data_IF_887351206594
#
_entry.id   IF_887351206594
#
_cell.length_a   1.000
_cell.length_b   1.000
_cell.length_c   1.000
_cell.angle_alpha   90.00
_cell.angle_beta   90.00
_cell.angle_gamma   90.00
#
_symmetry.space_group_name_H-M   'P 1'
#
loop_
_entity.id
_entity.type
_entity.pdbx_description
1 polymer ?
#
# COMPACT_ATOMS: atom_id res chain seq x y z
N UNK A 1 26.66 -40.23 -65.77
CA UNK A 1 27.12 -40.90 -64.95
C UNK A 1 28.01 -39.71 -64.61
N UNK A 2 28.09 -39.18 -62.86
CA UNK A 2 28.83 -38.22 -62.28
C UNK A 2 29.29 -38.94 -60.85
N UNK A 3 30.44 -38.31 -60.71
CA UNK A 3 31.22 -39.12 -59.48
C UNK A 3 31.33 -38.67 -58.04
N UNK A 4 30.89 -39.43 -57.37
CA UNK A 4 31.73 -39.35 -55.37
C UNK A 4 31.57 -38.41 -54.78
N UNK A 5 31.64 -38.98 -53.41
CA UNK A 5 32.40 -38.08 -52.50
C UNK A 5 30.97 -37.79 -51.48
N UNK A 6 31.31 -37.70 -49.97
CA UNK A 6 32.35 -38.47 -48.83
C UNK A 6 31.68 -38.00 -47.38
N UNK A 7 31.93 -38.78 -46.94
CA UNK A 7 31.90 -38.35 -45.32
C UNK A 7 31.22 -37.63 -44.38
N UNK A 8 30.44 -38.47 -43.46
CA UNK A 8 30.28 -37.82 -41.82
C UNK A 8 31.19 -37.08 -41.51
N UNK A 9 31.24 -36.62 -39.88
CA UNK A 9 31.55 -36.78 -39.00
C UNK A 9 29.92 -36.08 -37.79
N UNK A 10 30.04 -37.38 -36.65
CA UNK A 10 29.63 -36.81 -35.97
C UNK A 10 30.50 -35.68 -34.87
N UNK A 11 29.77 -35.02 -33.84
CA UNK A 11 30.06 -34.40 -33.26
C UNK A 11 29.19 -34.08 -31.70
N UNK A 12 28.80 -35.20 -31.12
CA UNK A 12 28.41 -35.14 -29.39
C UNK A 12 28.30 -33.39 -28.70
N UNK A 13 27.47 -33.04 -28.59
CA UNK A 13 27.14 -31.80 -27.99
C UNK A 13 26.96 -32.49 -26.10
N UNK A 14 28.34 -32.78 -25.73
CA UNK A 14 28.21 -33.22 -24.11
C UNK A 14 27.13 -32.25 -23.13
N UNK A 15 26.20 -32.60 -22.32
CA UNK A 15 26.00 -32.05 -21.12
C UNK A 15 26.31 -31.63 -20.13
N UNK A 16 26.57 -30.59 -20.13
CA UNK A 16 26.76 -29.53 -18.78
C UNK A 16 25.80 -28.75 -18.30
N UNK A 17 25.44 -29.85 -17.10
CA UNK A 17 24.53 -29.59 -16.33
C UNK A 17 26.10 -29.20 -14.96
N UNK A 18 25.98 -28.08 -14.36
CA UNK A 18 26.41 -27.30 -13.42
C UNK A 18 25.35 -26.57 -12.67
N UNK A 19 25.11 -27.37 -12.13
CA UNK A 19 25.28 -27.15 -10.64
C UNK A 19 25.84 -25.87 -10.10
N UNK A 20 25.00 -24.25 -10.20
CA UNK A 20 24.84 -23.07 -9.16
C UNK A 20 23.44 -23.19 -8.08
N UNK A 21 23.77 -24.25 -7.20
CA UNK A 21 23.84 -24.71 -6.19
C UNK A 21 24.51 -23.60 -4.89
N UNK A 22 23.95 -22.65 -4.10
CA UNK A 22 24.64 -21.50 -3.24
C UNK A 22 24.28 -20.53 -3.53
N UNK A 23 23.26 -19.44 -3.06
CA UNK A 23 22.83 -18.42 -2.64
C UNK A 23 21.83 -17.98 -2.02
N UNK A 24 20.66 -18.58 -1.59
CA UNK A 24 19.74 -18.61 -1.57
C UNK A 24 19.64 -18.34 0.03
N UNK A 25 20.37 -17.20 0.36
CA UNK A 25 20.63 -17.01 1.76
C UNK A 25 19.89 -15.61 2.44
N UNK A 26 19.09 -15.11 2.30
CA UNK A 26 18.18 -13.87 2.55
C UNK A 26 16.66 -14.36 2.12
N UNK A 27 16.09 -15.76 2.63
CA UNK A 27 14.79 -16.20 2.14
C UNK A 27 14.09 -16.24 3.58
N UNK A 28 13.03 -15.51 3.70
CA UNK A 28 11.95 -15.40 4.86
C UNK A 28 12.40 -14.97 6.18
N UNK A 29 11.81 -14.01 6.78
CA UNK A 29 11.31 -13.78 7.89
C UNK A 29 9.95 -12.86 7.76
N UNK A 30 9.27 -13.27 6.29
CA UNK A 30 8.20 -12.41 6.78
C UNK A 30 6.95 -14.10 6.10
N UNK A 31 7.43 -15.35 6.30
CA UNK A 31 6.15 -16.10 6.39
C UNK A 31 5.50 -16.19 7.90
N UNK A 32 4.57 -15.84 7.51
CA UNK A 32 3.54 -16.78 8.71
C UNK A 32 2.78 -15.83 9.73
N UNK A 33 2.58 -14.51 9.69
CA UNK A 33 1.27 -14.34 10.07
C UNK A 33 0.21 -13.95 9.10
N UNK A 34 -0.27 -14.50 8.25
CA UNK A 34 -1.35 -15.05 7.40
C UNK A 34 -2.03 -15.39 8.01
N UNK A 35 -2.85 -14.75 8.38
CA UNK A 35 -4.54 -15.12 8.08
C UNK A 35 -4.81 -16.15 9.03
N UNK A 36 -5.25 -15.88 10.16
CA UNK A 36 -6.71 -16.93 10.94
C UNK A 36 -7.79 -15.64 11.66
N UNK A 37 -8.15 -14.88 10.76
CA UNK A 37 -9.44 -14.39 11.16
C UNK A 37 -10.08 -15.27 10.75
N UNK A 38 -10.91 -15.99 11.06
CA UNK A 38 -11.94 -16.70 10.94
C UNK A 38 -12.92 -15.75 11.20
N UNK A 39 -13.71 -14.70 10.27
CA UNK A 39 -15.06 -14.13 10.39
C UNK A 39 -16.35 -15.32 10.81
N UNK A 40 -16.91 -15.01 12.20
CA UNK A 40 -17.95 -15.91 12.71
C UNK A 40 -18.76 -14.49 12.97
N UNK A 41 -19.34 -13.50 11.92
CA UNK A 41 -20.48 -13.01 12.11
C UNK A 41 -21.92 -13.83 12.11
N UNK A 42 -22.13 -14.72 13.33
CA UNK A 42 -23.37 -14.95 14.03
C UNK A 42 -24.62 -13.74 14.14
N UNK A 43 -24.99 -13.47 13.01
CA UNK A 43 -26.32 -12.95 12.71
C UNK A 43 -26.92 -12.92 14.32
N UNK A 44 -27.33 -12.71 15.05
CA UNK A 44 -28.25 -12.41 16.30
C UNK A 44 -29.12 -11.15 15.48
N UNK A 45 -30.46 -11.38 15.30
CA UNK A 45 -31.31 -10.94 15.20
C UNK A 45 -31.93 -10.71 16.95
N UNK A 46 -31.84 -9.67 17.19
CA UNK A 46 -32.24 -9.11 18.37
C UNK A 46 -32.73 -7.56 18.59
N UNK A 47 -34.27 -7.72 18.01
CA UNK A 47 -34.90 -6.37 18.17
C UNK A 47 -35.57 -6.12 19.72
N UNK A 48 -34.73 -4.88 20.45
CA UNK A 48 -35.38 -4.87 21.30
C UNK A 48 -35.54 -3.04 21.33
N UNK A 49 -36.30 -2.59 21.45
CA UNK A 49 -37.03 -1.06 21.68
C UNK A 49 -37.11 -0.68 22.97
N UNK A 50 -36.47 0.26 22.93
CA UNK A 50 -36.69 1.12 24.36
C UNK A 50 -36.94 2.12 24.13
N UNK A 51 -37.81 3.13 23.87
CA UNK A 51 -38.35 4.78 24.05
C UNK A 51 -37.41 5.03 25.87
N UNK A 52 -36.75 5.94 25.57
CA UNK A 52 -36.86 7.13 26.86
C UNK A 52 -36.40 8.70 26.52
N UNK A 53 -37.53 9.46 26.67
CA UNK A 53 -37.69 10.57 26.28
C UNK A 53 -36.94 11.57 27.83
N UNK A 54 -36.67 12.76 27.47
CA UNK A 54 -36.25 13.83 27.97
C UNK A 54 -34.90 14.09 28.17
N UNK A 55 -34.37 15.16 28.31
CA UNK A 55 -35.39 16.90 28.28
C UNK A 55 -34.15 17.46 27.60
N UNK A 56 -34.68 18.90 27.77
CA UNK A 56 -34.41 20.44 27.50
C UNK A 56 -33.25 20.80 28.25
N UNK A 57 -32.16 21.53 27.56
CA UNK A 57 -31.97 22.63 28.36
C UNK A 57 -31.22 23.65 27.31
N UNK A 58 -31.72 25.02 26.72
CA UNK A 58 -30.61 25.87 26.53
C UNK A 58 -30.23 26.62 26.85
N UNK A 59 -29.54 28.08 26.40
CA UNK A 59 -28.57 27.96 26.49
C UNK A 59 -27.83 29.20 27.38
N UNK A 60 -26.12 29.85 27.89
CA UNK A 60 -25.82 30.81 28.49
C UNK A 60 -24.99 31.64 27.38
N UNK A 61 -25.65 32.57 27.26
CA UNK A 61 -24.60 33.61 26.22
C UNK A 61 -23.56 34.33 27.40
N UNK A 62 -22.47 34.63 26.89
CA UNK A 62 -21.54 35.96 27.77
C UNK A 62 -20.16 35.32 26.48
N UNK A 63 -19.20 36.93 26.54
CA UNK A 63 -19.53 38.18 26.65
C UNK A 63 -18.18 38.33 25.77
N UNK A 64 -18.58 39.82 24.55
CA UNK A 64 -17.18 40.25 24.05
C UNK A 64 -15.96 40.66 25.01
N UNK A 65 -14.65 40.04 24.75
CA UNK A 65 -13.75 41.23 24.77
C UNK A 65 -13.00 41.73 23.39
N UNK A 66 -13.24 42.65 23.20
CA UNK A 66 -12.13 43.39 21.69
C UNK A 66 -10.47 43.51 22.43
N UNK A 67 -9.48 43.24 21.84
CA UNK A 67 -8.28 43.25 21.88
C UNK A 67 -7.11 43.20 20.58
N UNK A 68 -6.89 44.56 20.00
CA UNK A 68 -6.56 44.70 18.39
C UNK A 68 -5.22 45.09 19.24
N UNK A 69 -3.84 44.50 19.29
CA UNK A 69 -2.77 45.20 18.99
C UNK A 69 -2.13 44.48 18.19
N UNK A 70 -1.66 45.27 17.12
CA UNK A 70 -0.70 45.24 16.22
C UNK A 70 0.79 45.26 16.84
N UNK A 71 1.98 44.68 16.22
CA UNK A 71 3.06 44.15 15.67
C UNK A 71 3.93 43.57 14.76
N UNK A 72 4.11 43.17 14.06
CA UNK A 72 4.78 42.23 12.90
C UNK A 72 5.82 42.89 12.66
N UNK A 73 7.02 42.40 12.93
CA UNK A 73 8.54 42.45 12.24
C UNK A 73 9.89 41.90 12.87
N UNK A 74 10.01 41.29 12.84
CA UNK A 74 11.27 40.26 12.77
C UNK A 74 11.71 39.32 12.17
N UNK A 75 12.01 39.07 11.00
CA UNK A 75 13.04 38.38 10.44
C UNK A 75 13.96 37.87 10.99
N UNK A 76 14.38 36.47 11.61
CA UNK A 76 14.86 35.87 11.72
C UNK A 76 15.04 34.91 11.04
N UNK A 77 16.20 34.90 9.60
CA UNK A 77 16.74 34.44 9.04
C UNK A 77 17.39 33.00 9.90
N UNK A 78 16.35 32.21 11.21
CA UNK A 78 17.43 30.85 11.33
C UNK A 78 17.20 30.10 10.62
N UNK A 79 18.84 30.18 9.79
CA UNK A 79 19.40 29.07 9.18
C UNK A 79 19.00 27.69 10.16
N UNK A 80 17.61 26.96 9.44
CA UNK A 80 16.71 25.73 10.67
C UNK A 80 17.80 24.78 9.86
N UNK A 81 19.48 24.51 10.40
CA UNK A 81 20.10 23.60 9.88
C UNK A 81 19.33 22.57 10.92
N UNK A 82 18.27 21.74 10.67
CA UNK A 82 17.89 20.72 11.71
C UNK A 82 19.28 19.50 11.19
N UNK A 83 19.84 19.51 12.89
CA UNK A 83 21.01 18.29 12.56
C UNK A 83 19.59 17.49 13.53
N UNK A 84 19.27 16.82 12.43
CA UNK A 84 17.93 15.55 12.67
C UNK A 84 19.22 14.63 13.44
N UNK A 85 19.07 14.64 14.69
CA UNK A 85 20.04 13.08 15.25
C UNK A 85 20.08 12.45 14.28
N UNK A 86 21.45 11.64 14.27
CA UNK A 86 21.79 10.49 13.33
C UNK A 86 20.56 9.11 13.39
N UNK A 87 20.23 8.93 14.42
CA UNK A 87 18.57 7.58 15.06
C UNK A 87 17.51 8.52 14.76
N UNK A 88 17.02 9.23 14.18
CA UNK A 88 16.01 9.91 13.83
C UNK A 88 15.00 9.31 12.62
N UNK A 89 13.78 8.06 13.13
CA UNK A 89 13.46 7.77 12.40
C UNK A 89 12.98 8.26 11.00
N UNK A 90 12.23 7.44 9.93
CA UNK A 90 12.29 7.61 8.55
C UNK A 90 10.78 8.38 9.30
N UNK A 91 10.37 10.00 8.77
CA UNK A 91 9.11 10.47 8.68
C UNK A 91 7.92 9.51 8.00
N UNK A 92 7.55 8.42 8.47
CA UNK A 92 6.75 6.91 7.75
C UNK A 92 5.53 8.11 7.03
N UNK A 93 4.96 8.76 7.54
CA UNK A 93 3.57 9.13 7.42
C UNK A 93 3.88 10.18 6.13
N UNK A 94 4.80 11.26 6.63
CA UNK A 94 5.14 12.07 5.63
C UNK A 94 5.55 11.89 4.24
N UNK A 95 6.53 10.66 4.11
CA UNK A 95 7.01 9.93 2.88
C UNK A 95 5.15 9.37 2.61
N UNK A 96 4.59 8.71 2.91
CA UNK A 96 3.60 7.98 2.68
C UNK A 96 2.67 8.96 1.63
N UNK A 97 2.55 10.02 2.73
CA UNK A 97 1.69 11.37 2.25
C UNK A 97 2.24 11.64 0.87
N UNK A 98 3.96 12.05 0.77
CA UNK A 98 4.30 12.63 -0.13
C UNK A 98 4.34 11.71 -1.06
N UNK A 99 4.55 10.50 -1.40
CA UNK A 99 4.47 9.42 -2.57
C UNK A 99 2.43 9.60 -3.03
N UNK A 100 1.92 9.49 -1.67
CA UNK A 100 0.40 9.83 -1.75
C UNK A 100 -0.02 11.03 -3.24
N UNK A 101 0.70 12.12 -3.15
CA UNK A 101 0.07 13.53 -3.68
C UNK A 101 1.09 13.58 -4.74
N UNK A 102 2.00 12.74 -4.95
CA UNK A 102 2.90 13.13 -5.72
C UNK A 102 2.12 13.35 -7.63
N UNK A 103 2.60 14.29 -8.02
CA UNK A 103 2.47 14.21 -9.93
C UNK A 103 2.19 13.47 -10.78
N UNK A 104 3.25 12.72 -10.42
CA UNK A 104 3.32 11.42 -11.42
C UNK A 104 2.44 10.16 -10.89
N UNK A 105 1.65 10.38 -9.75
CA UNK A 105 0.14 9.80 -9.95
C UNK A 105 -0.88 9.60 -10.69
N UNK A 106 -1.14 11.03 -12.03
CA UNK A 106 -1.94 11.28 -12.75
C UNK A 106 -0.92 11.16 -14.28
N UNK A 107 0.69 11.03 -14.44
CA UNK A 107 0.85 11.05 -15.69
C UNK A 107 1.03 9.33 -15.67
N UNK A 108 0.30 9.13 -16.67
CA UNK A 108 0.90 7.17 -17.08
C UNK A 108 2.11 7.25 -18.26
N UNK A 109 3.27 6.53 -17.85
CA UNK A 109 3.96 6.52 -18.78
C UNK A 109 3.88 5.56 -19.96
N UNK A 110 4.17 5.25 -21.20
CA UNK A 110 4.06 4.71 -22.60
C UNK A 110 4.00 3.21 -22.27
N UNK A 111 5.24 3.03 -21.71
CA UNK A 111 5.49 1.29 -20.78
C UNK A 111 5.00 0.43 -20.18
N UNK A 112 3.91 -0.60 -20.60
CA UNK A 112 2.80 -1.35 -19.96
C UNK A 112 3.61 -2.12 -18.91
N UNK A 113 4.83 -2.57 -19.15
CA UNK A 113 5.58 -3.24 -18.22
C UNK A 113 5.85 -2.09 -16.84
N UNK A 114 6.26 -1.00 -17.12
CA UNK A 114 6.66 0.09 -16.31
C UNK A 114 5.57 0.27 -15.65
N UNK A 115 4.24 0.61 -15.99
CA UNK A 115 2.93 0.72 -15.39
C UNK A 115 2.70 0.13 -14.39
N UNK A 116 2.89 -1.47 -14.52
CA UNK A 116 3.32 -2.54 -13.77
C UNK A 116 3.56 -2.18 -12.83
N UNK A 117 5.20 -1.94 -12.82
CA UNK A 117 6.12 -1.91 -12.12
C UNK A 117 6.08 -0.81 -10.85
N UNK A 118 5.32 0.15 -11.31
CA UNK A 118 5.00 1.46 -10.74
C UNK A 118 4.19 1.12 -9.45
N UNK A 119 2.66 0.20 -10.47
CA UNK A 119 1.63 0.10 -9.38
C UNK A 119 2.30 -1.31 -8.16
N UNK A 120 2.92 -2.13 -8.55
CA UNK A 120 3.98 -2.87 -7.11
C UNK A 120 4.97 -1.77 -6.42
N UNK A 121 5.25 -1.21 -6.84
CA UNK A 121 5.96 -0.17 -5.98
C UNK A 121 5.20 0.70 -5.11
N UNK A 122 4.02 1.33 -5.82
CA UNK A 122 2.56 2.22 -4.79
C UNK A 122 2.21 1.26 -3.77
N UNK A 123 1.70 -0.16 -3.95
CA UNK A 123 1.38 -1.34 -3.44
C UNK A 123 2.62 -1.51 -2.31
N UNK A 124 3.78 -1.88 -2.49
CA UNK A 124 5.04 -1.84 -1.85
C UNK A 124 5.06 -0.94 -0.57
N UNK A 125 4.70 0.77 -0.93
CA UNK A 125 4.95 1.63 -0.23
C UNK A 125 3.62 1.75 0.97
N UNK A 126 2.71 0.90 0.52
CA UNK A 126 1.78 0.65 1.40
C UNK A 126 2.20 -0.50 2.49
N UNK A 127 2.39 -1.39 1.69
CA UNK A 127 2.83 -2.19 2.62
C UNK A 127 4.06 -1.83 3.75
N UNK A 128 5.00 -1.51 3.10
CA UNK A 128 6.19 -0.70 4.26
C UNK A 128 6.04 0.25 5.39
N UNK A 129 4.13 0.98 4.30
CA UNK A 129 4.23 2.15 6.12
C UNK A 129 3.94 0.93 7.08
N UNK A 130 2.83 0.59 6.98
CA UNK A 130 1.75 -0.89 7.52
C UNK A 130 2.59 -1.50 8.34
N UNK A 131 3.90 -1.91 7.95
CA UNK A 131 4.91 -2.93 8.25
C UNK A 131 5.71 -1.88 9.22
N UNK A 132 5.68 -0.46 9.72
CA UNK A 132 6.37 -0.09 10.37
C UNK A 132 6.86 -0.20 11.68
N UNK A 133 7.63 0.07 12.69
CA UNK A 133 8.41 0.00 13.68
C UNK A 133 7.62 0.95 14.19
N UNK A 134 6.72 -0.14 15.40
CA UNK A 134 5.84 0.82 16.53
C UNK A 134 6.55 1.19 17.80
N UNK A 135 6.88 2.42 17.75
CA UNK A 135 7.66 3.07 18.98
C UNK A 135 6.95 2.71 19.83
N UNK A 136 6.10 2.33 20.53
CA UNK A 136 5.50 2.10 21.99
C UNK A 136 6.43 0.90 22.52
N UNK A 137 7.09 0.06 21.25
CA UNK A 137 7.18 -1.32 21.60
C UNK A 137 8.57 -1.13 21.43
N UNK A 138 9.72 -0.33 21.26
CA UNK A 138 11.59 -0.12 21.30
C UNK A 138 11.54 -0.90 22.34
N UNK A 139 12.90 -1.77 22.36
CA UNK A 139 13.20 -2.34 23.62
C UNK A 139 12.35 -3.82 24.19
N UNK A 140 11.13 -3.96 23.52
CA UNK A 140 9.90 -5.00 24.18
C UNK A 140 11.10 -6.21 23.14
N UNK A 141 10.40 -7.32 23.75
CA UNK A 141 10.43 -8.68 23.05
C UNK A 141 9.86 -8.86 21.82
N UNK A 142 10.16 -9.79 20.85
CA UNK A 142 9.60 -9.98 19.85
C UNK A 142 8.25 -10.33 19.84
N UNK A 143 7.63 -11.13 20.67
CA UNK A 143 6.18 -11.35 20.77
C UNK A 143 5.63 -9.75 20.99
N UNK A 144 6.17 -8.64 22.22
CA UNK A 144 5.46 -7.87 22.42
C UNK A 144 4.97 -6.67 21.16
N UNK A 145 6.21 -6.99 20.30
CA UNK A 145 6.57 -5.99 19.04
C UNK A 145 5.93 -6.28 18.27
N UNK A 146 5.19 -8.24 18.09
CA UNK A 146 4.31 -8.56 16.87
C UNK A 146 2.43 -8.42 17.52
N UNK A 147 2.49 -8.23 18.98
CA UNK A 147 1.50 -8.03 19.54
C UNK A 147 0.84 -6.66 19.62
N UNK A 148 1.94 -5.61 19.52
CA UNK A 148 2.02 -4.04 19.28
C UNK A 148 1.20 -4.48 17.45
N UNK A 149 1.63 -4.76 16.80
CA UNK A 149 1.89 -4.75 15.04
C UNK A 149 0.23 -4.97 15.36
N UNK A 150 0.05 -6.38 15.35
CA UNK A 150 -1.08 -7.27 15.08
C UNK A 150 -2.77 -5.64 16.02
N UNK A 151 -2.47 -5.36 16.86
CA UNK A 151 -2.95 -4.07 17.48
C UNK A 151 -3.49 -2.92 16.43
N UNK A 152 -1.89 -2.51 16.22
CA UNK A 152 -1.93 -1.62 15.26
C UNK A 152 -2.50 -1.73 13.50
N UNK A 153 -2.97 -2.91 13.12
CA UNK A 153 -3.42 -3.35 11.69
C UNK A 153 -4.86 -3.80 12.13
N UNK A 154 -4.97 -4.09 13.28
CA UNK A 154 -6.53 -3.76 13.74
C UNK A 154 -7.54 -2.83 13.60
N UNK A 155 -7.06 -1.53 14.70
CA UNK A 155 -7.25 0.09 15.11
C UNK A 155 -7.10 0.12 13.59
N UNK A 156 -6.05 0.36 12.59
CA UNK A 156 -6.11 0.95 11.31
C UNK A 156 -7.09 0.27 10.42
N UNK A 157 -8.31 -0.79 10.41
CA UNK A 157 -9.27 -1.35 10.05
C UNK A 157 -10.15 -0.66 10.48
N UNK A 158 -10.79 -0.21 11.70
CA UNK A 158 -11.62 -0.31 12.53
C UNK A 158 -11.87 0.71 13.43
N UNK A 159 -10.64 1.37 13.44
CA UNK A 159 -10.64 2.36 14.93
C UNK A 159 -11.72 3.69 14.16
N UNK A 160 -11.95 4.22 15.00
CA UNK A 160 -12.66 5.58 14.89
C UNK A 160 -11.50 6.77 15.52
N UNK A 161 -11.06 7.58 14.23
CA UNK A 161 -10.10 8.14 14.58
C UNK A 161 -10.39 9.77 14.15
N UNK A 162 -9.76 10.85 14.98
CA UNK A 162 -9.96 12.24 14.47
C UNK A 162 -8.96 12.47 13.47
N UNK A 163 -9.38 13.52 12.43
CA UNK A 163 -9.40 13.27 11.09
C UNK A 163 -7.75 13.94 11.27
N UNK A 164 -7.33 14.49 11.93
CA UNK A 164 -6.01 14.79 11.95
C UNK A 164 -4.79 14.16 12.88
N UNK A 165 -5.64 13.27 12.85
CA UNK A 165 -4.63 11.73 13.38
C UNK A 165 -3.60 11.29 12.03
N UNK A 166 -2.65 11.10 12.45
CA UNK A 166 -1.44 10.11 11.70
C UNK A 166 -1.99 8.90 11.00
N UNK A 167 -2.88 8.09 11.76
CA UNK A 167 -4.15 6.62 10.89
C UNK A 167 -4.91 7.52 10.07
N UNK A 168 -5.72 8.64 10.68
CA UNK A 168 -6.65 9.17 9.31
C UNK A 168 -5.92 9.72 8.48
N UNK A 169 -4.85 10.18 8.22
CA UNK A 169 -3.75 10.71 7.18
C UNK A 169 -3.51 9.43 6.44
N UNK A 170 -3.00 8.76 6.88
CA UNK A 170 -2.25 7.56 6.43
C UNK A 170 -3.46 6.48 5.68
N UNK A 171 -4.85 6.79 5.75
CA UNK A 171 -6.12 5.80 5.09
C UNK A 171 -6.34 7.08 4.45
N UNK A 172 -6.26 8.13 4.21
CA UNK A 172 -6.89 9.23 2.89
C UNK A 172 -5.49 8.77 1.72
N UNK A 173 -4.07 8.89 2.21
CA UNK A 173 -2.87 8.56 1.95
C UNK A 173 -2.94 7.15 0.96
N UNK A 174 -3.69 5.94 1.79
CA UNK A 174 -3.67 4.68 1.15
C UNK A 174 -4.68 4.47 0.26
N UNK A 175 -6.06 5.63 0.48
CA UNK A 175 -6.68 5.21 -0.61
C UNK A 175 -6.73 6.16 -2.19
N UNK A 176 -5.41 7.17 -2.14
CA UNK A 176 -4.60 7.90 -3.30
C UNK A 176 -4.16 6.52 -3.85
N UNK A 177 -3.70 6.04 -3.16
CA UNK A 177 -2.25 5.22 -3.44
C UNK A 177 -2.91 4.14 -4.64
N UNK A 178 -4.26 3.44 -3.80
CA UNK A 178 -5.61 2.62 -4.56
C UNK A 178 -5.82 3.05 -5.82
N UNK A 179 -6.11 4.50 -5.66
CA UNK A 179 -6.55 5.09 -6.96
C UNK A 179 -5.72 4.91 -8.11
N UNK A 180 -4.42 5.53 -7.71
CA UNK A 180 -3.23 5.46 -8.28
C UNK A 180 -2.73 4.46 -9.11
N UNK A 181 -3.00 2.82 -8.50
CA UNK A 181 -2.90 1.85 -9.04
C UNK A 181 -3.72 1.71 -9.68
N UNK A 182 -4.66 1.98 -9.41
CA UNK A 182 -6.36 1.72 -10.44
C UNK A 182 -6.08 2.32 -12.13
N UNK A 183 -5.46 3.72 -11.72
CA UNK A 183 -4.98 4.52 -12.70
C UNK A 183 -4.29 3.72 -13.89
N UNK A 184 -2.71 2.99 -13.16
CA UNK A 184 -1.91 2.77 -13.75
C UNK A 184 -2.15 1.76 -14.48
N UNK A 185 -2.91 0.41 -14.07
CA UNK A 185 -3.90 -0.17 -14.39
C UNK A 185 -4.74 0.18 -15.61
N UNK A 186 -5.85 0.98 -15.60
CA UNK A 186 -7.06 1.35 -16.51
C UNK A 186 -5.98 1.88 -17.86
N UNK A 187 -5.07 2.43 -17.91
CA UNK A 187 -4.41 2.90 -18.83
C UNK A 187 -3.74 1.76 -19.83
N UNK A 188 -3.65 0.77 -19.05
CA UNK A 188 -3.39 -0.65 -20.34
C UNK A 188 -3.94 -0.82 -20.99
N UNK A 189 -4.37 -0.92 -22.25
CA UNK A 189 -5.65 -1.05 -23.21
C UNK A 189 -5.98 -2.70 -23.66
N UNK A 190 -7.29 -2.91 -23.80
CA UNK A 190 -7.74 -4.30 -23.38
C UNK A 190 -6.92 -4.97 -24.95
N UNK A 191 -6.31 -4.59 -25.62
CA UNK A 191 -6.04 -5.52 -26.36
C UNK A 191 -4.32 -5.41 -26.44
N UNK A 192 -3.63 -4.97 -24.99
CA UNK A 192 -2.86 -5.10 -24.78
C UNK A 192 -2.02 -6.86 -24.81
N UNK A 193 -1.03 -7.17 -25.00
CA UNK A 193 -0.51 -8.67 -25.25
C UNK A 193 -0.09 -8.94 -23.67
N UNK A 194 0.03 -7.97 -22.81
CA UNK A 194 0.31 -8.30 -21.10
C UNK A 194 -1.00 -8.83 -20.50
N UNK A 195 -2.19 -8.26 -21.25
CA UNK A 195 -3.71 -8.91 -20.77
C UNK A 195 -4.31 -9.84 -21.67
N UNK A 196 -3.75 -10.67 -22.17
CA UNK A 196 -4.10 -11.74 -22.86
C UNK A 196 -3.11 -12.74 -22.26
N UNK A 197 -1.87 -12.78 -22.21
CA UNK A 197 -1.24 -13.70 -21.48
C UNK A 197 -1.75 -14.26 -20.53
N UNK A 198 -1.98 -15.62 -20.05
CA UNK A 198 -2.31 -16.26 -19.31
C UNK A 198 -1.68 -16.54 -18.17
N UNK A 199 -0.67 -15.95 -18.33
CA UNK A 199 0.76 -15.66 -17.13
C UNK A 199 -0.04 -14.52 -15.91
N UNK A 200 -0.58 -13.50 -16.88
CA UNK A 200 -0.82 -12.17 -15.77
C UNK A 200 -2.33 -12.04 -15.49
N UNK A 201 -3.21 -13.20 -16.14
CA UNK A 201 -4.56 -13.52 -15.61
C UNK A 201 -4.87 -13.27 -14.33
N UNK A 202 -4.07 -13.94 -13.47
CA UNK A 202 -4.36 -13.73 -11.57
C UNK A 202 -4.16 -12.03 -11.34
N UNK A 203 -3.32 -11.27 -12.21
CA UNK A 203 -2.94 -9.68 -11.44
C UNK A 203 -4.13 -8.75 -12.18
N UNK A 204 -4.82 -9.02 -13.63
CA UNK A 204 -6.13 -8.55 -14.06
C UNK A 204 -7.20 -8.50 -13.31
N UNK A 205 -6.90 -9.78 -12.59
CA UNK A 205 -8.39 -10.69 -11.84
C UNK A 205 -8.08 -9.50 -10.42
N UNK A 206 -7.35 -9.64 -10.22
CA UNK A 206 -6.77 -8.77 -8.83
C UNK A 206 -7.52 -7.30 -8.51
N UNK A 207 -6.97 -6.67 -10.21
CA UNK A 207 -7.25 -5.67 -10.21
C UNK A 207 -8.44 -5.26 -10.76
N UNK A 208 -9.17 -5.92 -11.01
CA UNK A 208 -10.98 -5.59 -11.45
C UNK A 208 -11.23 -6.20 -10.29
N UNK A 209 -11.18 -7.12 -9.36
CA UNK A 209 -11.86 -6.84 -7.82
C UNK A 209 -11.43 -5.74 -6.70
N UNK A 210 -10.46 -4.69 -7.14
CA UNK A 210 -9.57 -3.82 -6.23
C UNK A 210 -10.52 -2.40 -7.17
N UNK A 211 -10.79 -2.65 -8.70
CA UNK A 211 -11.31 -1.70 -9.24
C UNK A 211 -12.95 -1.45 -8.73
N UNK A 212 -13.52 -2.68 -8.92
CA UNK A 212 -15.01 -3.05 -8.20
C UNK A 212 -14.89 -2.13 -6.83
N UNK A 213 -14.43 -2.91 -6.25
CA UNK A 213 -14.32 -1.84 -4.31
C UNK A 213 -13.93 -0.09 -4.77
N UNK A 214 -12.71 -0.07 -5.62
CA UNK A 214 -12.71 1.85 -5.44
C UNK A 214 -14.05 2.45 -6.30
N UNK A 215 -14.43 1.67 -7.10
CA UNK A 215 -15.66 2.21 -7.65
C UNK A 215 -17.14 2.50 -6.70
N UNK A 216 -17.21 1.54 -5.48
CA UNK A 216 -18.00 1.76 -4.91
C UNK A 216 -17.42 2.13 -3.61
N UNK A 217 -16.24 2.79 -3.24
CA UNK A 217 -16.16 3.45 -1.71
C UNK A 217 -15.05 4.67 -2.49
N UNK A 218 -14.50 4.44 -3.09
CA UNK A 218 -13.44 5.80 -3.62
C UNK A 218 -14.11 6.92 -4.75
N UNK A 219 -15.23 7.18 -4.33
CA UNK A 219 -16.16 7.94 -5.55
C UNK A 219 -15.59 9.66 -5.07
N UNK A 220 -14.56 10.17 -4.03
CA UNK A 220 -14.21 11.69 -4.19
C UNK A 220 -13.00 11.54 -4.18
N UNK A 221 -12.21 12.40 -5.14
CA UNK A 221 -10.92 12.21 -5.26
C UNK A 221 -9.77 12.93 -4.24
N UNK A 222 -10.26 13.16 -3.48
CA UNK A 222 -9.74 13.71 -2.05
C UNK A 222 -9.10 12.61 -1.23
N UNK A 223 -9.34 11.66 -1.60
CA UNK A 223 -9.06 10.06 -0.79
C UNK A 223 -9.69 9.91 0.47
N UNK A 224 -11.12 10.44 1.05
CA UNK A 224 -11.83 10.75 2.05
C UNK A 224 -13.03 9.54 1.59
N UNK A 225 -12.61 8.01 2.73
CA UNK A 225 -14.04 7.02 2.51
C UNK A 225 -14.83 6.88 3.65
N UNK A 226 -15.81 7.14 3.01
CA UNK A 226 -16.91 7.31 4.14
C UNK A 226 -16.74 5.51 5.14
N UNK A 227 -17.07 4.72 4.72
CA UNK A 227 -17.34 3.25 5.24
C UNK A 227 -15.82 2.72 5.53
N UNK A 228 -14.78 3.20 5.23
CA UNK A 228 -13.47 3.01 5.83
C UNK A 228 -13.21 1.55 6.29
N UNK A 229 -13.86 1.07 7.19
CA UNK A 229 -14.21 -0.45 7.61
C UNK A 229 -14.45 -1.53 6.17
N UNK A 230 -15.31 -0.88 5.80
CA UNK A 230 -16.00 -2.01 4.42
C UNK A 230 -14.83 -1.80 3.78
N UNK A 231 -14.47 -0.79 3.19
CA UNK A 231 -13.64 -0.73 2.23
C UNK A 231 -12.20 -1.36 1.99
N UNK A 232 -11.34 -1.30 3.72
CA UNK A 232 -10.20 -1.77 3.70
C UNK A 232 -10.87 -3.35 4.15
N UNK A 233 -11.79 -4.09 4.53
CA UNK A 233 -11.69 -5.04 5.30
C UNK A 233 -11.96 -6.08 3.84
N UNK A 234 -12.41 -5.47 2.57
CA UNK A 234 -12.09 -6.24 1.81
C UNK A 234 -10.45 -5.85 0.70
N UNK A 235 -10.53 -4.58 0.76
CA UNK A 235 -9.35 -4.04 -0.27
C UNK A 235 -7.73 -4.38 -0.23
N UNK A 236 -7.74 -4.99 1.27
CA UNK A 236 -6.74 -5.45 2.11
C UNK A 236 -6.14 -6.95 1.55
N UNK A 237 -6.90 -8.07 1.62
CA UNK A 237 -6.85 -9.38 0.79
C UNK A 237 -6.39 -9.44 -0.69
N UNK A 238 -6.84 -8.42 -1.19
CA UNK A 238 -6.48 -8.20 -2.60
C UNK A 238 -5.65 -7.31 -3.04
N UNK A 239 -5.11 -6.38 -2.22
CA UNK A 239 -3.61 -5.53 -2.55
C UNK A 239 -2.61 -6.35 -1.86
N UNK A 240 -2.95 -7.14 -1.22
CA UNK A 240 -1.86 -8.42 -1.07
C UNK A 240 -1.83 -9.12 -1.80
N UNK A 241 -2.89 -9.88 -2.42
CA UNK A 241 -2.59 -10.64 -3.39
C UNK A 241 -2.19 -10.10 -4.79
N UNK A 242 -2.41 -8.45 -5.20
CA UNK A 242 -1.71 -8.21 -5.76
C UNK A 242 -0.35 -7.82 -6.47
N UNK A 243 0.22 -7.50 -4.79
CA UNK A 243 1.73 -7.40 -4.95
C UNK A 243 2.35 -8.59 -5.22
N UNK A 244 1.44 -9.81 -4.49
CA UNK A 244 2.64 -10.88 -4.26
C UNK A 244 2.78 -11.77 -6.18
N UNK A 245 1.22 -11.58 -6.54
CA UNK A 245 1.27 -11.69 -8.03
C UNK A 245 2.18 -11.20 -9.28
N UNK A 246 2.66 -9.27 -8.70
CA UNK A 246 2.84 -8.62 -9.66
C UNK A 246 4.92 -9.12 -9.19
N UNK A 247 5.15 -9.01 -8.16
CA UNK A 247 6.78 -9.74 -7.57
C UNK A 247 6.77 -11.28 -8.38
N UNK A 248 6.18 -12.34 -8.39
CA UNK A 248 5.96 -13.06 -8.95
C UNK A 248 6.20 -12.79 -10.15
N UNK A 249 5.97 -12.17 -10.89
CA UNK A 249 6.02 -11.90 -12.52
C UNK A 249 6.89 -11.02 -12.71
N UNK A 250 8.01 -11.04 -11.47
CA UNK A 250 8.90 -9.57 -12.32
C UNK A 250 8.70 -7.93 -12.29
N UNK A 251 7.47 -7.53 -12.25
CA UNK A 251 6.91 -6.37 -12.43
C UNK A 251 7.51 -5.65 -10.82
N UNK A 252 8.69 -5.54 -10.63
CA UNK A 252 9.28 -4.99 -9.81
C UNK A 252 10.26 -3.55 -10.18
N UNK A 253 9.93 -2.53 -9.63
CA UNK A 253 11.23 -1.45 -9.64
C UNK A 253 12.62 -1.68 -9.50
N UNK A 254 13.01 -2.17 -10.74
CA UNK A 254 15.23 -1.80 -10.74
C UNK A 254 15.47 -0.69 -10.24
N UNK A 255 16.02 -0.87 -9.42
CA UNK A 255 17.32 -0.27 -8.71
C UNK A 255 18.17 0.22 -10.14
N UNK A 256 18.05 1.30 -10.89
CA UNK A 256 19.15 1.41 -11.97
C UNK A 256 20.05 1.92 -11.01
N UNK A 257 20.88 1.22 -10.41
CA UNK A 257 22.08 2.02 -10.07
C UNK A 257 23.27 0.89 -9.36
N UNK A 258 23.14 -0.50 -10.10
CA UNK A 258 24.27 -1.48 -9.86
C UNK A 258 24.92 -1.68 -11.41
N UNK A 259 25.34 -0.81 -11.55
CA UNK A 259 26.96 -1.14 -13.04
C UNK A 259 28.56 -1.05 -12.91
#
# INVERSE_FOLDING_TARGET
>A
MFSSRLTAPTKACRSLTRSLKARSGLQYGLQASAVRYASTSRIAAGFSSASSMRAFSKPVSAAMTAGRAQRTYATNAEDSSSSRPPNERPPWIEVLEEVSNGPWLTNTTSDEKVRLAIAHGLVYQLLLYLSRPIESAAGADEQSVADAHAQYLSAFAVASVPPTSEMARARIATAKLVKAVLNQHDSIPPTSPLRAGAENKKIFEAFQALKDMGDAHLTNNEGAVEDWKEFWGHSQPVVVALVEALGERGFVLSQEGEE
#
